data_IF_026194832301
#
_entry.id   IF_026194832301
#
_cell.length_a   1.000
_cell.length_b   1.000
_cell.length_c   1.000
_cell.angle_alpha   90.00
_cell.angle_beta   90.00
_cell.angle_gamma   90.00
#
_symmetry.space_group_name_H-M   'P 1'
#
loop_
_entity.id
_entity.type
_entity.pdbx_description
1 polymer ?
#
# COMPACT_ATOMS: atom_id res chain seq x y z
N UNK A 1 3.59 3.07 37.46
CA UNK A 1 3.42 2.91 35.82
C UNK A 1 2.24 3.27 35.47
N UNK A 2 2.19 4.61 34.57
CA UNK A 2 1.18 5.42 33.98
C UNK A 2 0.47 4.24 33.28
N UNK A 3 -0.53 3.20 33.24
CA UNK A 3 -1.48 2.72 32.34
C UNK A 3 -2.16 3.96 31.28
N UNK A 4 -1.52 4.31 30.42
CA UNK A 4 -2.43 4.44 29.54
C UNK A 4 -3.31 3.67 28.87
N UNK A 5 -4.75 4.73 29.44
CA UNK A 5 -5.85 3.84 29.72
C UNK A 5 -6.01 4.16 27.99
N UNK A 6 -6.94 2.66 27.64
CA UNK A 6 -7.76 2.53 26.38
C UNK A 6 -8.55 3.80 25.82
N UNK A 7 -8.45 4.86 25.19
CA UNK A 7 -9.17 5.79 24.60
C UNK A 7 -9.92 5.08 23.79
N UNK A 8 -11.60 5.49 24.18
CA UNK A 8 -12.87 5.38 23.16
C UNK A 8 -12.63 6.01 22.60
N UNK A 9 -13.15 6.23 20.98
CA UNK A 9 -13.35 7.05 20.29
C UNK A 9 -15.01 6.80 19.45
N UNK A 10 -16.27 7.68 19.60
CA UNK A 10 -17.25 6.98 19.74
C UNK A 10 -17.36 7.99 18.02
N UNK A 11 -17.95 7.19 16.89
CA UNK A 11 -18.41 7.45 15.91
C UNK A 11 -20.32 7.35 15.72
N UNK A 12 -20.76 9.10 16.30
CA UNK A 12 -22.17 8.39 16.33
C UNK A 12 -23.03 7.94 14.99
N UNK A 13 -22.46 8.86 13.71
CA UNK A 13 -23.16 9.65 12.65
C UNK A 13 -23.02 8.13 11.80
N UNK A 14 -22.14 6.83 11.68
CA UNK A 14 -21.87 5.90 11.83
C UNK A 14 -22.39 4.26 12.77
N UNK A 15 -22.27 4.67 13.68
CA UNK A 15 -22.65 3.95 14.79
C UNK A 15 -21.51 3.25 15.09
N UNK A 16 -20.24 3.77 14.73
CA UNK A 16 -19.20 2.79 14.94
C UNK A 16 -18.49 3.60 16.21
N UNK A 17 -17.40 2.46 17.21
CA UNK A 17 -16.51 3.04 18.09
C UNK A 17 -15.43 2.87 17.94
N UNK A 18 -14.42 3.03 18.07
CA UNK A 18 -12.85 3.05 17.73
C UNK A 18 -11.81 3.16 19.34
N UNK A 19 -11.45 2.26 19.46
CA UNK A 19 -10.31 1.77 20.75
C UNK A 19 -8.84 1.89 20.36
N UNK A 20 -8.41 3.14 20.94
CA UNK A 20 -7.11 3.28 20.39
C UNK A 20 -5.95 4.03 21.70
N UNK A 21 -4.80 3.01 21.42
CA UNK A 21 -3.63 3.49 22.50
C UNK A 21 -2.64 3.42 22.03
N UNK A 22 -1.34 4.23 22.76
CA UNK A 22 0.02 4.21 22.04
C UNK A 22 0.31 3.37 22.93
N UNK A 23 1.37 1.73 23.07
CA UNK A 23 1.75 1.30 23.76
C UNK A 23 3.37 2.00 24.38
N UNK A 24 4.32 1.39 25.78
CA UNK A 24 5.51 2.30 25.99
C UNK A 24 6.59 2.28 24.90
N UNK A 25 6.51 0.73 24.56
CA UNK A 25 7.31 0.70 23.34
C UNK A 25 6.89 1.62 21.72
N UNK A 26 5.90 2.11 21.63
CA UNK A 26 5.76 3.35 20.80
C UNK A 26 4.55 2.67 19.64
N UNK A 27 4.32 0.87 19.95
CA UNK A 27 3.20 0.26 19.36
C UNK A 27 1.66 1.07 19.37
N UNK A 28 1.44 1.80 18.04
CA UNK A 28 -0.29 2.22 17.95
C UNK A 28 -1.16 1.21 18.08
N UNK A 29 -1.89 0.89 18.58
CA UNK A 29 -3.00 -0.08 18.35
C UNK A 29 -4.26 0.83 18.40
N UNK A 30 -5.16 0.21 16.99
CA UNK A 30 -6.16 0.16 17.09
C UNK A 30 -7.28 -0.72 17.01
N UNK A 31 -8.23 -0.76 17.79
CA UNK A 31 -9.29 -2.06 18.17
C UNK A 31 -10.74 -1.41 17.98
N UNK A 32 -11.53 -2.36 16.75
CA UNK A 32 -12.17 -1.76 16.35
C UNK A 32 -13.83 -3.36 16.81
N UNK A 33 -14.03 -3.53 17.48
CA UNK A 33 -15.13 -4.46 18.03
C UNK A 33 -16.61 -4.40 17.50
N UNK A 34 -16.90 -5.26 16.89
CA UNK A 34 -17.96 -6.09 15.64
C UNK A 34 -18.24 -7.37 16.25
N UNK A 35 -19.28 -7.24 17.14
CA UNK A 35 -19.83 -8.42 17.55
C UNK A 35 -20.43 -9.16 17.23
N UNK A 36 -21.26 -8.49 16.47
CA UNK A 36 -22.50 -9.29 15.07
C UNK A 36 -21.54 -9.84 13.82
N UNK A 37 -20.45 -9.63 14.02
CA UNK A 37 -19.29 -10.22 12.87
C UNK A 37 -18.56 -11.91 13.26
N UNK A 38 -19.01 -13.06 12.25
CA UNK A 38 -18.20 -13.79 12.85
C UNK A 38 -16.54 -13.53 12.49
N UNK A 39 -16.13 -12.88 11.74
CA UNK A 39 -14.86 -12.84 11.35
C UNK A 39 -14.37 -11.89 12.00
N UNK A 40 -13.06 -11.95 12.36
CA UNK A 40 -12.38 -11.04 13.04
C UNK A 40 -10.62 -10.92 12.00
N UNK A 41 -9.82 -9.70 11.71
CA UNK A 41 -8.85 -9.45 11.42
C UNK A 41 -8.39 -8.51 11.60
N UNK A 42 -7.32 -9.34 11.29
CA UNK A 42 -5.80 -7.53 12.15
C UNK A 42 -4.56 -7.77 10.77
N UNK A 43 -4.51 -6.59 11.01
CA UNK A 43 -3.41 -5.71 10.21
C UNK A 43 -2.45 -4.88 11.09
N UNK A 44 -1.00 -5.75 11.16
CA UNK A 44 0.36 -4.83 11.68
C UNK A 44 0.98 -4.30 10.48
N UNK A 45 1.45 -3.10 10.16
CA UNK A 45 2.42 -2.20 9.45
C UNK A 45 3.10 -1.20 9.60
N UNK A 46 4.41 -1.66 8.98
CA UNK A 46 5.88 -0.53 9.18
C UNK A 46 5.87 0.24 8.10
N UNK A 47 6.50 1.68 8.25
CA UNK A 47 6.54 2.89 7.61
C UNK A 47 7.83 2.20 6.61
N UNK A 48 7.90 1.21 6.03
CA UNK A 48 8.77 1.13 5.25
C UNK A 48 8.21 0.43 3.90
N UNK A 49 8.46 0.45 2.49
CA UNK A 49 8.19 0.64 1.55
C UNK A 49 9.18 0.53 0.61
N UNK A 50 8.76 0.10 -1.05
CA UNK A 50 9.71 -0.09 -1.99
C UNK A 50 10.48 0.99 -2.37
N UNK A 51 10.05 2.84 -2.06
CA UNK A 51 10.60 3.91 -2.54
C UNK A 51 11.55 4.32 -0.83
N UNK A 52 11.47 3.67 0.17
CA UNK A 52 12.67 4.02 0.97
C UNK A 52 13.87 2.99 0.96
N UNK A 53 14.58 3.36 0.18
CA UNK A 53 16.22 2.77 -0.50
C UNK A 53 17.05 3.94 0.30
N UNK A 54 17.07 4.93 0.76
CA UNK A 54 18.05 5.70 0.96
C UNK A 54 17.51 6.19 2.51
N UNK A 55 18.67 5.85 2.93
CA UNK A 55 17.93 6.24 4.82
C UNK A 55 19.31 6.33 6.12
N UNK A 56 19.22 6.80 6.91
CA UNK A 56 19.90 6.92 8.26
C UNK A 56 19.69 5.60 9.09
N UNK A 57 21.14 4.60 8.75
CA UNK A 57 21.20 3.57 9.83
C UNK A 57 21.86 3.89 11.05
N UNK A 58 21.35 3.41 12.25
CA UNK A 58 21.97 3.54 13.55
C UNK A 58 23.36 3.46 13.60
N UNK A 59 24.19 3.66 14.38
CA UNK A 59 25.81 3.98 14.45
C UNK A 59 26.53 4.11 13.04
N UNK A 60 26.07 4.76 12.23
CA UNK A 60 26.64 5.13 10.74
C UNK A 60 26.19 6.20 10.39
N UNK A 61 27.51 6.77 9.40
CA UNK A 61 27.28 8.13 9.31
C UNK A 61 26.85 8.47 8.48
N UNK A 62 25.61 9.27 8.07
CA UNK A 62 25.40 9.85 6.65
C UNK A 62 24.15 9.19 6.48
N UNK A 63 23.61 8.65 5.30
CA UNK A 63 22.52 8.04 4.55
C UNK A 63 23.15 7.17 3.67
N UNK A 64 22.89 5.57 3.95
CA UNK A 64 22.84 4.67 3.22
C UNK A 64 21.71 4.34 2.29
N UNK A 65 22.40 3.56 0.93
CA UNK A 65 21.20 3.55 -0.19
C UNK A 65 21.71 1.66 0.18
N UNK A 66 19.97 1.24 -0.25
CA UNK A 66 19.65 -0.08 -0.34
C UNK A 66 19.50 -0.47 -1.81
N UNK A 67 19.59 -2.04 -2.38
CA UNK A 67 18.62 -1.96 -3.77
C UNK A 67 17.18 -1.78 -3.68
N UNK A 68 16.90 -1.48 -4.76
CA UNK A 68 15.45 -1.62 -4.95
C UNK A 68 15.02 -3.03 -5.11
N UNK A 69 13.60 -3.04 -4.30
CA UNK A 69 12.78 -4.15 -4.17
C UNK A 69 13.11 -5.00 -2.47
N UNK A 70 14.13 -4.05 -1.94
CA UNK A 70 14.66 -4.87 -0.92
C UNK A 70 13.32 -4.79 0.76
N UNK A 71 12.83 -4.13 0.31
CA UNK A 71 11.54 -3.85 1.11
C UNK A 71 10.50 -5.67 1.31
N UNK A 72 10.43 -5.48 -0.43
CA UNK A 72 9.38 -6.54 -1.00
C UNK A 72 9.99 -8.20 -0.31
N UNK A 73 11.77 -8.03 -1.05
CA UNK A 73 12.51 -9.70 -0.46
C UNK A 73 11.92 -9.23 1.44
N UNK A 74 12.17 -8.32 1.73
CA UNK A 74 11.77 -8.66 3.64
C UNK A 74 10.77 -9.29 3.93
N UNK A 75 9.66 -8.35 3.28
CA UNK A 75 8.69 -9.09 3.46
C UNK A 75 8.23 -10.58 3.06
N UNK A 76 9.16 -11.14 1.94
CA UNK A 76 9.14 -12.47 1.73
C UNK A 76 9.66 -13.36 2.82
N UNK A 77 11.28 -12.50 3.25
CA UNK A 77 11.91 -13.37 4.39
C UNK A 77 11.07 -13.54 5.98
N UNK A 78 10.33 -12.26 5.86
CA UNK A 78 9.64 -12.36 7.24
C UNK A 78 8.84 -14.07 7.46
N UNK A 79 8.36 -14.51 6.43
CA UNK A 79 7.55 -15.89 6.78
C UNK A 79 8.49 -16.67 7.14
N UNK A 80 9.90 -16.84 7.16
CA UNK A 80 10.57 -17.79 7.71
C UNK A 80 10.45 -17.69 9.31
N UNK A 81 9.82 -18.74 9.73
CA UNK A 81 9.39 -18.52 10.84
C UNK A 81 10.07 -19.99 11.95
N UNK A 82 11.38 -20.03 12.42
CA UNK A 82 11.86 -21.41 13.41
C UNK A 82 12.11 -22.14 12.81
N UNK A 83 12.38 -22.57 10.91
CA UNK A 83 12.50 -23.38 10.27
C UNK A 83 11.18 -23.63 9.41
N UNK A 84 10.21 -22.75 9.54
CA UNK A 84 8.64 -23.28 9.26
C UNK A 84 8.17 -22.06 8.76
N UNK A 85 7.27 -21.90 8.01
CA UNK A 85 6.48 -21.41 7.17
C UNK A 85 5.21 -20.36 8.09
N UNK A 86 5.25 -19.32 8.53
CA UNK A 86 4.07 -18.42 9.04
C UNK A 86 2.91 -19.07 9.09
N UNK A 87 3.04 -19.01 7.46
CA UNK A 87 1.25 -19.46 7.07
C UNK A 87 1.10 -21.03 7.69
N UNK A 88 1.51 -21.81 7.90
CA UNK A 88 1.19 -22.99 8.43
C UNK A 88 1.23 -22.90 10.06
N UNK A 89 1.37 -21.90 10.44
CA UNK A 89 0.91 -21.83 12.08
C UNK A 89 0.01 -21.04 11.87
N UNK A 90 -0.43 -19.80 11.49
CA UNK A 90 -1.78 -19.37 11.53
C UNK A 90 -2.83 -20.58 10.74
N UNK A 91 -2.80 -21.42 9.79
CA UNK A 91 -3.73 -22.40 9.72
C UNK A 91 -3.82 -23.67 10.39
N UNK A 92 -2.92 -23.84 11.59
CA UNK A 92 -3.15 -24.36 12.81
C UNK A 92 -4.21 -24.13 13.98
N UNK A 93 -4.06 -22.75 13.53
CA UNK A 93 -5.30 -21.95 14.41
C UNK A 93 -6.36 -21.76 13.76
N UNK A 94 -6.77 -21.90 12.42
CA UNK A 94 -7.68 -21.68 11.73
C UNK A 94 -7.89 -20.76 11.60
N UNK A 95 -6.70 -19.81 10.82
CA UNK A 95 -6.26 -18.26 10.14
C UNK A 95 -5.93 -18.41 8.41
N UNK A 96 -6.22 -17.74 7.98
CA UNK A 96 -5.68 -16.96 6.70
C UNK A 96 -5.02 -16.44 7.12
N UNK A 97 -3.76 -16.05 6.41
CA UNK A 97 -2.68 -14.80 6.33
C UNK A 97 -2.18 -14.58 5.35
N UNK A 98 -1.65 -13.41 4.75
CA UNK A 98 -1.04 -12.36 3.71
C UNK A 98 0.09 -11.58 4.59
N UNK A 99 0.72 -10.64 3.53
CA UNK A 99 0.92 -9.96 3.69
C UNK A 99 1.25 -9.07 2.24
N UNK A 100 1.79 -7.65 2.14
CA UNK A 100 2.14 -6.65 0.93
C UNK A 100 2.89 -5.62 1.02
N UNK A 101 3.79 -5.57 0.23
CA UNK A 101 4.40 -4.29 0.24
C UNK A 101 3.73 -3.54 -0.69
N UNK A 102 3.83 -1.94 0.06
CA UNK A 102 3.49 -1.20 -1.20
C UNK A 102 4.75 -0.09 -1.38
N UNK A 103 4.48 0.87 -2.40
CA UNK A 103 5.19 2.29 -1.98
C UNK A 103 6.50 2.88 -0.91
N UNK A 104 4.91 2.86 0.48
CA UNK A 104 5.31 3.41 1.58
C UNK A 104 5.35 2.41 2.49
N UNK A 105 4.87 1.38 2.35
CA UNK A 105 4.24 0.84 3.62
C UNK A 105 4.53 -0.67 3.39
N UNK A 106 5.03 -1.91 4.28
CA UNK A 106 4.76 -3.42 4.11
C UNK A 106 3.97 -3.56 5.71
N UNK A 107 3.03 -4.27 5.29
CA UNK A 107 2.08 -4.86 6.27
C UNK A 107 1.52 -6.39 6.11
N UNK A 108 1.66 -7.17 7.09
CA UNK A 108 0.83 -8.25 7.70
C UNK A 108 -0.17 -8.53 8.18
N UNK A 109 -0.78 -9.35 8.12
CA UNK A 109 -2.41 -9.68 8.23
C UNK A 109 -2.67 -11.02 8.29
N UNK A 110 -3.98 -11.27 9.09
CA UNK A 110 -5.31 -12.66 8.96
C UNK A 110 -6.30 -12.02 9.23
N UNK A 111 -7.14 -13.02 8.79
CA UNK A 111 -8.42 -13.23 8.90
C UNK A 111 -8.49 -14.71 9.69
N UNK A 112 -9.61 -14.54 10.61
CA UNK A 112 -10.06 -15.96 11.22
C UNK A 112 -10.99 -15.65 11.94
N UNK A 113 -12.43 -17.25 11.83
CA UNK A 113 -13.75 -16.78 12.82
C UNK A 113 -13.33 -17.58 14.01
N UNK A 114 -12.41 -17.99 14.54
CA UNK A 114 -11.85 -18.48 15.96
C UNK A 114 -10.91 -17.86 16.11
N UNK A 115 -10.00 -18.49 17.57
CA UNK A 115 -8.71 -18.18 17.85
C UNK A 115 -8.23 -16.83 17.66
N UNK A 116 -9.19 -15.67 17.97
CA UNK A 116 -8.55 -14.53 17.45
C UNK A 116 -7.49 -13.92 18.33
N UNK A 117 -7.50 -13.93 19.31
CA UNK A 117 -6.44 -13.24 20.71
C UNK A 117 -5.27 -14.56 20.23
N UNK A 118 -5.10 -15.64 20.22
CA UNK A 118 -3.42 -16.49 19.39
C UNK A 118 -3.36 -15.98 18.30
N UNK A 119 -4.29 -15.83 17.21
CA UNK A 119 -3.98 -15.34 15.90
C UNK A 119 -2.70 -13.79 16.21
N UNK A 120 -3.58 -12.76 16.73
CA UNK A 120 -2.94 -11.43 17.36
C UNK A 120 -1.41 -11.87 17.93
N UNK A 121 -1.36 -12.77 18.81
CA UNK A 121 -0.04 -12.94 19.56
C UNK A 121 1.07 -13.27 18.59
N UNK A 122 0.62 -14.25 17.61
CA UNK A 122 1.08 -15.05 16.49
C UNK A 122 1.68 -14.08 15.43
N UNK A 123 1.00 -12.90 14.93
CA UNK A 123 0.93 -11.91 14.40
C UNK A 123 2.00 -11.03 14.95
N UNK A 124 2.16 -10.53 16.11
CA UNK A 124 3.30 -9.77 16.76
C UNK A 124 4.32 -10.30 17.08
N UNK A 125 4.72 -11.61 16.99
CA UNK A 125 5.57 -12.67 17.01
C UNK A 125 6.59 -13.06 15.72
N UNK A 126 5.39 -13.15 14.81
CA UNK A 126 5.99 -13.49 13.45
C UNK A 126 6.29 -12.21 12.67
N UNK A 127 5.86 -10.89 13.22
CA UNK A 127 6.66 -9.71 12.60
C UNK A 127 7.41 -8.82 13.21
N UNK A 128 7.94 -9.45 14.79
CA UNK A 128 8.62 -8.94 15.54
C UNK A 128 9.89 -9.46 15.67
N UNK A 129 10.39 -10.34 14.20
CA UNK A 129 11.33 -11.33 14.94
C UNK A 129 11.58 -11.65 13.07
N UNK A 130 13.16 -11.69 13.17
CA UNK A 130 13.83 -11.73 11.59
C UNK A 130 14.41 -13.56 11.73
N UNK A 131 14.18 -14.25 11.19
CA UNK A 131 15.01 -15.76 11.22
C UNK A 131 15.55 -15.49 9.59
N UNK A 132 16.72 -15.32 9.38
CA UNK A 132 17.05 -15.47 7.78
C UNK A 132 18.69 -15.59 8.30
N UNK A 133 18.58 -16.90 6.90
CA UNK A 133 20.12 -17.61 6.61
C UNK A 133 20.99 -16.92 5.36
N UNK A 134 22.16 -17.28 4.96
CA UNK A 134 22.59 -16.59 4.08
C UNK A 134 21.65 -17.62 2.86
N UNK A 135 21.63 -19.00 3.34
CA UNK A 135 21.34 -19.90 2.05
C UNK A 135 19.98 -19.73 1.99
N UNK A 136 18.77 -18.83 2.84
CA UNK A 136 17.65 -18.83 2.71
C UNK A 136 17.33 -17.49 1.54
N UNK A 137 18.38 -16.65 2.36
CA UNK A 137 18.38 -14.87 1.32
C UNK A 137 18.61 -15.74 -0.28
N UNK A 138 19.62 -16.58 -0.25
CA UNK A 138 19.81 -16.85 -1.93
C UNK A 138 18.91 -17.90 -2.68
N UNK A 139 18.08 -18.72 -1.82
CA UNK A 139 17.34 -19.41 -2.91
C UNK A 139 16.07 -18.42 -2.89
N UNK A 140 15.93 -17.65 -1.95
CA UNK A 140 14.72 -16.56 -2.28
C UNK A 140 14.62 -15.78 -3.34
N UNK A 141 16.23 -15.16 -3.77
CA UNK A 141 16.34 -14.30 -5.17
C UNK A 141 15.64 -14.69 -6.36
N UNK A 142 16.05 -16.57 -5.79
CA UNK A 142 15.33 -17.41 -7.26
C UNK A 142 14.06 -17.86 -7.93
N UNK A 143 13.19 -17.02 -6.25
CA UNK A 143 11.25 -16.88 -6.04
C UNK A 143 11.25 -16.06 -6.60
N UNK A 144 11.78 -14.56 -6.23
CA UNK A 144 11.77 -13.59 -6.39
C UNK A 144 12.12 -12.83 -7.89
N UNK A 145 13.11 -13.36 -8.64
CA UNK A 145 13.24 -13.62 -9.91
C UNK A 145 12.34 -13.88 -10.65
N UNK A 146 11.52 -14.99 -10.22
CA UNK A 146 10.32 -15.51 -11.21
C UNK A 146 9.16 -15.12 -11.02
N UNK A 147 9.19 -14.41 -10.03
CA UNK A 147 7.80 -13.45 -9.64
C UNK A 147 7.79 -12.07 -10.72
N UNK A 148 9.46 -11.19 -10.71
CA UNK A 148 9.36 -10.28 -11.27
C UNK A 148 9.23 -10.28 -12.77
N UNK A 149 9.60 -11.73 -13.51
CA UNK A 149 9.29 -12.10 -14.93
C UNK A 149 7.81 -12.13 -15.36
N UNK A 150 7.20 -12.50 -14.14
CA UNK A 150 6.01 -13.01 -14.50
C UNK A 150 5.09 -12.00 -14.70
N UNK A 151 5.72 -10.43 -13.80
CA UNK A 151 5.24 -9.51 -13.61
C UNK A 151 5.86 -8.84 -15.29
N UNK A 152 6.64 -8.72 -15.65
CA UNK A 152 7.75 -8.69 -16.81
C UNK A 152 6.39 -9.15 -18.46
N UNK A 153 5.69 -9.95 -18.14
CA UNK A 153 5.17 -11.20 -19.23
C UNK A 153 3.49 -10.31 -19.16
N UNK A 154 3.26 -9.59 -17.86
CA UNK A 154 1.77 -9.13 -17.65
C UNK A 154 1.40 -7.70 -18.63
N UNK A 155 0.51 -8.19 -19.51
CA UNK A 155 0.30 -6.57 -20.38
C UNK A 155 -0.60 -5.40 -19.24
N UNK A 156 -1.02 -6.17 -18.12
CA UNK A 156 -2.10 -5.13 -17.68
C UNK A 156 -1.15 -4.22 -16.59
N UNK A 157 -0.11 -5.18 -16.07
CA UNK A 157 0.97 -4.63 -14.93
C UNK A 157 2.23 -4.01 -15.69
N UNK A 158 2.28 -4.22 -17.40
CA UNK A 158 3.10 -3.48 -18.07
C UNK A 158 2.58 -2.13 -18.35
N UNK A 159 1.55 -1.67 -19.00
CA UNK A 159 0.83 -0.60 -18.94
C UNK A 159 0.82 0.11 -17.89
N UNK A 160 0.55 -0.06 -16.55
CA UNK A 160 0.17 0.09 -15.61
C UNK A 160 0.72 1.09 -14.71
N UNK A 161 2.58 -0.36 -14.77
CA UNK A 161 3.41 0.74 -14.05
C UNK A 161 4.43 1.45 -15.13
N UNK A 162 4.69 0.82 -16.51
CA UNK A 162 5.13 1.50 -17.40
C UNK A 162 4.36 3.01 -17.52
N UNK A 163 3.35 3.46 -17.16
CA UNK A 163 3.00 4.78 -17.18
C UNK A 163 3.24 5.55 -15.98
N UNK A 164 3.57 5.18 -14.97
CA UNK A 164 4.60 5.59 -13.96
C UNK A 164 5.82 5.73 -14.03
N UNK A 165 6.09 5.12 -14.70
CA UNK A 165 7.82 5.30 -15.17
C UNK A 165 7.42 6.59 -16.45
N UNK A 166 6.93 6.87 -16.55
CA UNK A 166 6.48 7.58 -17.70
C UNK A 166 6.72 9.36 -17.21
N UNK A 167 6.06 8.86 -16.02
CA UNK A 167 5.83 10.36 -14.91
C UNK A 167 6.80 10.77 -14.35
N UNK A 168 7.99 10.04 -13.78
CA UNK A 168 9.18 9.97 -12.93
C UNK A 168 10.19 10.05 -12.95
N UNK A 169 11.19 10.98 -12.89
CA UNK A 169 12.24 11.14 -13.40
C UNK A 169 13.78 10.58 -12.67
N UNK A 170 13.42 10.87 -11.25
CA UNK A 170 14.56 10.81 -10.57
C UNK A 170 13.77 9.79 -8.80
N UNK A 171 12.61 9.72 -8.70
CA UNK A 171 11.84 9.09 -7.64
C UNK A 171 11.45 7.41 -7.93
N UNK A 172 11.63 7.17 -6.51
CA UNK A 172 11.69 5.39 -6.23
C UNK A 172 10.73 4.87 -7.10
N UNK A 173 9.23 5.82 -7.07
CA UNK A 173 8.08 4.93 -7.57
C UNK A 173 8.61 4.45 -8.77
N UNK A 174 9.42 4.98 -9.87
CA UNK A 174 9.38 4.40 -10.86
C UNK A 174 9.78 3.35 -11.16
N UNK A 175 10.24 2.64 -9.80
CA UNK A 175 11.26 1.31 -9.83
C UNK A 175 10.35 0.52 -9.10
N UNK A 176 10.23 -0.74 -10.25
CA UNK A 176 8.98 -2.27 -9.84
C UNK A 176 8.76 -2.53 -8.28
N UNK A 177 7.94 -2.37 -7.18
CA UNK A 177 7.72 -2.45 -5.57
C UNK A 177 8.36 -4.05 -5.45
N UNK A 178 9.04 -4.97 -6.64
CA UNK A 178 9.93 -6.35 -6.42
C UNK A 178 11.22 -5.90 -6.80
N UNK A 179 11.52 -4.87 -7.60
CA UNK A 179 12.90 -4.23 -7.84
C UNK A 179 13.28 -4.97 -9.69
N UNK A 180 14.19 -4.96 -9.71
CA UNK A 180 14.82 -5.63 -10.78
C UNK A 180 15.29 -6.77 -10.52
N UNK A 181 15.67 -7.93 -11.31
CA UNK A 181 16.53 -9.23 -11.11
C UNK A 181 17.55 -8.82 -10.48
N UNK A 182 18.32 -7.56 -11.33
CA UNK A 182 19.82 -6.82 -10.69
C UNK A 182 20.12 -6.34 -8.96
N UNK A 183 19.01 -5.51 -9.08
CA UNK A 183 18.85 -5.22 -7.54
C UNK A 183 18.44 -6.29 -6.54
N UNK A 184 17.38 -7.27 -6.88
CA UNK A 184 17.29 -8.44 -5.93
C UNK A 184 18.54 -9.29 -5.92
N UNK A 185 19.41 -9.66 -6.96
CA UNK A 185 20.60 -10.45 -6.63
C UNK A 185 21.89 -9.93 -5.73
N UNK A 186 21.60 -8.10 -5.56
CA UNK A 186 22.71 -7.58 -5.40
C UNK A 186 22.67 -7.33 -3.55
N UNK A 187 21.02 -7.94 -3.04
CA UNK A 187 20.69 -8.31 -2.18
C UNK A 187 21.13 -9.47 -1.06
N UNK A 188 22.27 -8.99 0.14
CA UNK A 188 22.35 -10.14 1.10
C UNK A 188 21.52 -9.84 2.51
N UNK A 189 22.22 -10.82 3.13
CA UNK A 189 21.59 -11.23 4.67
C UNK A 189 22.00 -9.70 5.55
N UNK A 190 22.55 -9.23 5.44
CA UNK A 190 23.37 -7.78 6.24
C UNK A 190 22.31 -6.39 5.77
N UNK A 191 21.82 -7.02 4.66
CA UNK A 191 21.25 -5.39 4.12
C UNK A 191 19.83 -5.78 5.11
N UNK A 192 18.99 -6.90 4.33
CA UNK A 192 17.77 -7.00 5.06
C UNK A 192 18.09 -6.81 6.48
N UNK A 193 18.79 -7.37 7.10
CA UNK A 193 19.10 -7.44 8.73
C UNK A 193 19.12 -5.63 9.48
N UNK A 194 19.57 -5.12 8.41
CA UNK A 194 19.74 -3.76 8.85
C UNK A 194 18.36 -2.95 8.11
N UNK A 195 17.98 -3.03 7.17
CA UNK A 195 16.61 -2.70 6.96
C UNK A 195 15.24 -3.25 8.12
N UNK A 196 15.58 -4.21 8.61
CA UNK A 196 14.65 -5.43 9.92
C UNK A 196 15.09 -4.01 10.77
N UNK A 197 16.17 -4.05 11.73
CA UNK A 197 16.17 -3.29 12.25
C UNK A 197 15.98 -1.78 12.32
N UNK A 198 16.51 -1.80 11.02
CA UNK A 198 15.82 0.48 11.58
C UNK A 198 14.23 0.47 10.85
N UNK A 199 12.88 -0.70 10.27
CA UNK A 199 11.84 -0.10 10.25
C UNK A 199 10.80 -0.79 10.90
N UNK A 200 11.20 -2.05 11.59
CA UNK A 200 10.60 -3.10 12.20
C UNK A 200 10.41 -2.97 14.33
N UNK A 201 11.13 -1.52 14.06
CA UNK A 201 10.67 -1.11 15.44
C UNK A 201 9.40 -0.86 15.64
N UNK A 202 8.39 -1.37 17.33
CA UNK A 202 7.14 -1.20 17.52
C UNK A 202 7.11 0.50 17.20
N UNK A 203 8.04 1.57 17.86
CA UNK A 203 7.50 2.66 17.20
C UNK A 203 7.49 3.19 15.97
N UNK A 204 7.66 2.07 15.16
CA UNK A 204 7.39 2.74 13.50
C UNK A 204 6.36 2.11 13.12
N UNK A 205 5.55 1.41 13.95
CA UNK A 205 4.78 0.21 13.67
C UNK A 205 3.32 0.31 13.92
N UNK A 206 2.13 0.15 13.36
CA UNK A 206 1.07 0.24 13.59
C UNK A 206 -0.38 -0.69 13.57
N UNK A 207 -0.69 -1.50 14.70
CA UNK A 207 -1.76 -2.66 14.77
C UNK A 207 -3.16 -2.09 14.37
N UNK A 208 -4.08 -2.52 13.67
CA UNK A 208 -5.45 -2.30 13.74
C UNK A 208 -6.19 -4.45 13.77
N UNK A 209 -7.43 -3.80 14.49
CA UNK A 209 -7.73 -5.18 15.14
C UNK A 209 -9.63 -5.03 15.10
N UNK A 210 -10.33 -5.98 14.15
CA UNK A 210 -11.20 -5.48 13.63
C UNK A 210 -12.38 -6.65 13.89
N UNK A 211 -13.07 -7.14 14.13
CA UNK A 211 -14.50 -7.99 14.41
C UNK A 211 -14.92 -8.68 15.56
N UNK A 212 -14.88 -9.47 15.84
CA UNK A 212 -15.77 -10.35 17.02
C UNK A 212 -14.56 -10.15 18.12
N UNK A 213 -14.16 -9.14 18.97
CA UNK A 213 -13.12 -9.08 19.69
C UNK A 213 -13.91 -8.05 20.95
N UNK A 214 -13.32 -8.38 22.17
CA UNK A 214 -13.57 -8.09 23.54
C UNK A 214 -12.46 -7.13 23.50
N UNK A 215 -12.23 -5.43 23.14
CA UNK A 215 -11.37 -4.30 23.34
C UNK A 215 -10.26 -4.93 24.66
N UNK A 216 -10.57 -5.14 25.69
CA UNK A 216 -10.39 -5.40 26.75
C UNK A 216 -9.44 -5.96 27.19
N UNK A 217 -9.78 -7.39 26.41
CA UNK A 217 -8.88 -9.24 26.35
C UNK A 217 -8.19 -8.59 25.13
N UNK A 218 -8.51 -8.11 24.12
CA UNK A 218 -7.29 -7.67 23.54
C UNK A 218 -6.39 -7.05 23.69
N UNK A 219 -6.34 -5.81 24.38
CA UNK A 219 -5.30 -5.20 24.82
C UNK A 219 -4.90 -5.42 26.10
N UNK A 220 -4.90 -6.63 26.90
CA UNK A 220 -4.12 -7.30 27.40
C UNK A 220 -3.52 -8.50 27.02
N UNK A 221 -4.06 -9.41 26.34
CA UNK A 221 -3.12 -10.08 25.65
C UNK A 221 -2.05 -9.51 24.65
N UNK A 222 -2.38 -8.55 24.04
CA UNK A 222 -1.35 -7.55 22.97
C UNK A 222 -0.15 -6.72 23.89
N UNK A 223 -0.90 -6.48 25.31
CA UNK A 223 0.35 -6.02 26.41
C UNK A 223 1.36 -6.84 26.91
N UNK A 224 0.70 -8.22 27.36
CA UNK A 224 1.22 -8.98 27.94
C UNK A 224 2.42 -9.90 27.32
N UNK A 225 2.20 -9.65 25.80
CA UNK A 225 2.69 -10.16 24.32
C UNK A 225 4.47 -9.38 24.20
N UNK A 226 4.02 -7.94 24.35
CA UNK A 226 5.38 -6.66 24.16
C UNK A 226 6.07 -6.95 25.34
N UNK A 227 5.45 -7.08 26.57
CA UNK A 227 6.14 -7.13 28.27
C UNK A 227 7.01 -8.43 27.58
N UNK A 228 6.97 -9.08 27.06
CA UNK A 228 8.18 -10.65 27.03
C UNK A 228 9.01 -9.93 25.95
N UNK A 229 8.94 -8.79 25.38
CA UNK A 229 9.73 -8.40 24.15
C UNK A 229 10.84 -7.45 24.67
N UNK A 230 12.32 -7.19 24.28
CA UNK A 230 12.76 -5.70 24.57
C UNK A 230 13.67 -5.49 22.99
N UNK A 231 13.26 -4.16 23.42
CA UNK A 231 13.12 -3.67 21.76
C UNK A 231 14.68 -2.52 22.27
N UNK A 232 15.79 -2.41 21.68
CA UNK A 232 16.24 -0.74 21.60
C UNK A 232 15.11 0.57 21.65
N UNK A 233 15.94 1.15 21.96
CA UNK A 233 15.86 2.75 21.69
C UNK A 233 15.71 3.12 20.51
N UNK A 234 14.47 3.31 20.35
CA UNK A 234 13.94 3.73 18.51
C UNK A 234 14.67 5.18 17.74
N UNK A 235 15.82 4.65 17.39
CA UNK A 235 16.47 5.67 16.62
C UNK A 235 15.71 6.83 15.54
N UNK A 236 16.04 8.05 15.38
CA UNK A 236 15.13 8.63 14.44
C UNK A 236 15.50 7.96 12.91
N UNK A 237 14.15 8.23 11.97
CA UNK A 237 14.56 7.33 10.65
C UNK A 237 14.42 8.58 9.72
N UNK A 238 15.62 9.06 8.88
CA UNK A 238 15.70 10.21 7.76
C UNK A 238 15.95 9.41 6.86
N UNK A 239 14.47 9.51 5.98
CA UNK A 239 15.29 8.92 4.89
C UNK A 239 15.26 10.35 3.69
N UNK A 240 15.91 9.75 2.37
CA UNK A 240 16.34 11.05 1.32
C UNK A 240 15.25 11.33 0.95
N UNK A 241 15.26 12.79 0.61
CA UNK A 241 14.33 13.34 -0.79
C UNK A 241 14.65 12.97 -1.56
N UNK A 242 13.72 12.72 -2.23
CA UNK A 242 14.07 13.07 -4.00
C UNK A 242 14.09 14.12 -4.81
N UNK A 243 14.96 14.62 -5.72
CA UNK A 243 14.53 16.14 -6.13
C UNK A 243 13.82 15.42 -7.71
N UNK A 244 12.66 15.80 -7.41
CA UNK A 244 12.24 15.49 -8.69
C UNK A 244 11.58 16.35 -9.69
N UNK A 245 11.61 16.64 -11.15
CA UNK A 245 11.38 17.41 -11.87
C UNK A 245 9.82 17.63 -11.86
N UNK A 246 9.32 18.85 -12.52
CA UNK A 246 7.80 18.90 -12.60
C UNK A 246 7.34 18.65 -13.69
N UNK A 247 8.36 18.12 -14.94
CA UNK A 247 7.88 17.60 -15.92
C UNK A 247 8.18 16.10 -16.05
N UNK A 248 7.05 15.37 -16.85
CA UNK A 248 7.12 14.43 -17.29
C UNK A 248 8.27 13.73 -17.51
N UNK A 249 8.94 12.26 -17.74
CA UNK A 249 10.04 11.36 -17.89
C UNK A 249 9.68 11.70 -19.84
N UNK A 250 8.80 10.85 -19.48
CA UNK A 250 8.37 10.41 -21.43
C UNK A 250 6.70 11.02 -21.25
N UNK A 251 6.60 11.66 -22.95
CA UNK A 251 4.77 12.30 -22.83
C UNK A 251 4.38 11.15 -23.26
N UNK A 252 5.38 9.82 -24.05
CA UNK A 252 4.08 9.17 -24.59
C UNK A 252 5.22 7.45 -24.86
N UNK A 253 4.86 6.33 -24.58
CA UNK A 253 5.56 5.11 -24.41
C UNK A 253 4.87 4.15 -25.43
N UNK A 254 5.09 3.75 -26.37
CA UNK A 254 4.16 2.33 -27.05
C UNK A 254 4.99 0.93 -26.52
N UNK A 255 4.81 0.25 -25.91
CA UNK A 255 4.96 -1.50 -25.61
C UNK A 255 4.20 -2.31 -26.77
N UNK A 256 4.83 -3.20 -27.34
CA UNK A 256 4.18 -4.09 -28.14
C UNK A 256 4.36 -5.38 -27.85
N UNK A 257 3.42 -5.97 -27.15
CA UNK A 257 3.02 -7.54 -26.49
C UNK A 257 1.97 -7.92 -27.51
N UNK A 258 1.97 -9.26 -27.08
CA UNK A 258 0.74 -10.72 -27.64
C UNK A 258 -0.46 -10.12 -26.76
N UNK A 259 -1.60 -9.26 -26.73
CA UNK A 259 -2.60 -9.00 -26.46
C UNK A 259 -3.46 -9.39 -27.06
N UNK A 260 -5.10 -9.08 -26.97
CA UNK A 260 -6.37 -9.30 -27.74
C UNK A 260 -6.63 -7.84 -28.34
N UNK A 261 -6.80 -7.28 -27.48
CA UNK A 261 -6.76 -5.25 -26.99
C UNK A 261 -5.63 -4.99 -26.86
N UNK A 262 -5.68 -3.63 -27.49
CA UNK A 262 -4.75 -2.79 -27.00
C UNK A 262 -5.74 -1.92 -25.54
N UNK A 263 -4.11 -1.85 -24.70
CA UNK A 263 -4.27 -1.24 -23.46
C UNK A 263 -3.74 0.04 -23.15
N UNK A 264 -4.04 0.78 -23.11
CA UNK A 264 -4.16 2.29 -22.73
C UNK A 264 -4.03 2.91 -21.58
N UNK A 265 -3.44 3.63 -21.20
CA UNK A 265 -3.64 4.62 -19.69
C UNK A 265 -2.64 5.77 -19.98
N UNK A 266 -3.75 6.83 -19.98
CA UNK A 266 -3.58 8.35 -20.04
C UNK A 266 -3.37 8.80 -18.57
N UNK A 267 -1.92 8.95 -17.98
CA UNK A 267 -1.53 9.89 -16.90
C UNK A 267 -1.16 10.83 -16.41
N UNK A 268 -1.12 11.74 -15.43
CA UNK A 268 -1.19 13.04 -14.86
C UNK A 268 -0.25 13.14 -13.75
N UNK A 269 0.79 13.37 -13.74
CA UNK A 269 1.86 13.88 -12.89
C UNK A 269 1.28 14.78 -12.13
N UNK A 270 1.25 15.10 -10.32
CA UNK A 270 0.56 15.85 -9.76
C UNK A 270 1.91 16.16 -9.28
N UNK A 271 2.20 17.72 -9.36
CA UNK A 271 3.50 18.17 -9.02
C UNK A 271 3.46 19.12 -7.21
N UNK A 272 2.05 19.25 -7.13
CA UNK A 272 1.80 19.77 -5.92
C UNK A 272 1.49 18.37 -4.61
N UNK A 273 2.18 18.33 -3.57
CA UNK A 273 2.93 17.52 -2.64
C UNK A 273 2.22 18.07 -1.10
N UNK A 274 1.13 17.58 -0.57
CA UNK A 274 0.24 18.07 0.22
C UNK A 274 0.95 17.87 1.68
N UNK A 275 1.28 18.32 2.78
CA UNK A 275 2.40 17.82 3.60
C UNK A 275 1.26 17.40 5.32
N UNK A 276 -0.07 18.48 5.20
CA UNK A 276 -0.92 17.78 5.90
C UNK A 276 -2.21 16.96 6.11
N UNK A 277 -2.04 15.72 6.71
CA UNK A 277 -2.94 14.70 6.59
C UNK A 277 -4.23 14.98 6.48
N UNK A 278 -4.89 15.53 6.85
CA UNK A 278 -6.37 16.42 6.59
C UNK A 278 -6.80 16.65 5.81
N UNK A 279 -5.67 17.53 4.91
CA UNK A 279 -5.57 18.20 3.58
C UNK A 279 -5.45 16.58 2.61
N UNK A 280 -4.67 16.08 2.56
CA UNK A 280 -4.68 14.64 1.34
C UNK A 280 -5.99 14.11 2.06
N UNK A 281 -6.64 13.37 2.97
CA UNK A 281 -7.77 12.69 3.01
C UNK A 281 -8.78 13.42 2.21
N UNK A 282 -8.87 15.10 2.28
CA UNK A 282 -9.98 15.78 1.51
C UNK A 282 -9.67 15.97 0.20
N UNK A 283 -7.98 16.12 -0.59
CA UNK A 283 -7.98 16.04 -1.87
C UNK A 283 -8.50 14.48 -2.12
N UNK A 284 -8.04 13.81 -1.69
CA UNK A 284 -8.32 12.32 -2.19
C UNK A 284 -9.85 11.64 -2.29
N UNK A 285 -10.54 12.35 -1.01
CA UNK A 285 -12.18 12.09 -1.32
C UNK A 285 -12.49 13.06 -2.25
N UNK A 286 -12.16 13.98 -2.76
CA UNK A 286 -12.67 15.10 -3.55
C UNK A 286 -12.29 14.76 -5.08
N UNK A 287 -11.39 13.99 -5.17
CA UNK A 287 -10.89 12.97 -6.42
C UNK A 287 -11.53 11.82 -6.82
N UNK A 288 -11.80 11.31 -5.97
CA UNK A 288 -12.61 10.14 -6.04
C UNK A 288 -14.63 10.40 -5.95
N UNK A 289 -15.02 11.54 -5.00
CA UNK A 289 -16.34 12.06 -5.79
C UNK A 289 -16.35 12.41 -7.34
N UNK A 290 -15.17 13.21 -7.79
CA UNK A 290 -14.69 13.86 -9.11
C UNK A 290 -15.04 12.61 -9.77
N UNK A 291 -13.80 11.59 -9.94
CA UNK A 291 -14.50 10.21 -10.74
C UNK A 291 -15.56 9.24 -10.88
N UNK A 292 -16.01 9.48 -10.06
CA UNK A 292 -17.68 8.98 -9.76
C UNK A 292 -18.47 9.85 -10.22
N UNK A 293 -18.66 11.18 -10.24
CA UNK A 293 -19.30 12.00 -10.96
C UNK A 293 -19.00 12.03 -12.29
N UNK A 294 -17.74 11.83 -12.84
CA UNK A 294 -17.29 11.82 -14.30
C UNK A 294 -17.03 10.29 -15.03
N UNK A 295 -16.88 9.42 -14.25
CA UNK A 295 -15.98 8.26 -14.73
C UNK A 295 -16.68 6.90 -14.38
N UNK A 296 -18.43 6.95 -12.84
CA UNK A 296 -18.84 5.91 -13.01
C UNK A 296 -19.84 5.27 -13.78
N UNK A 297 -20.40 4.27 -13.89
CA UNK A 297 -21.25 3.33 -15.25
C UNK A 297 -22.75 4.10 -15.08
N UNK A 298 -22.87 5.31 -13.92
CA UNK A 298 -24.33 6.27 -13.58
C UNK A 298 -24.17 7.18 -14.59
N UNK A 299 -22.72 7.97 -14.83
CA UNK A 299 -22.20 9.17 -15.40
C UNK A 299 -22.72 9.34 -16.63
N UNK A 300 -23.34 10.38 -16.71
CA UNK A 300 -23.60 10.53 -18.71
C UNK A 300 -22.25 10.84 -19.43
N UNK A 301 -21.00 10.79 -19.54
CA UNK A 301 -20.07 10.52 -19.80
C UNK A 301 -19.63 9.29 -20.19
N UNK A 302 -19.28 8.72 -19.24
CA UNK A 302 -19.39 6.92 -19.11
C UNK A 302 -20.45 6.10 -20.61
N UNK A 303 -21.41 6.92 -20.05
CA UNK A 303 -22.53 6.38 -20.87
C UNK A 303 -22.55 6.85 -22.15
N UNK A 304 -22.33 7.91 -22.26
CA UNK A 304 -22.01 8.31 -23.98
C UNK A 304 -21.06 7.35 -24.51
N UNK A 305 -19.73 8.00 -24.29
CA UNK A 305 -18.72 7.20 -24.45
C UNK A 305 -18.83 5.76 -24.85
N UNK A 306 -19.66 4.79 -23.96
CA UNK A 306 -19.36 3.01 -24.14
C UNK A 306 -20.54 3.23 -25.46
N UNK A 307 -21.64 3.86 -25.20
CA UNK A 307 -22.89 3.79 -26.21
C UNK A 307 -22.12 3.96 -27.95
N UNK A 308 -20.98 5.09 -27.72
CA UNK A 308 -20.12 5.30 -29.20
C UNK A 308 -18.88 4.24 -29.53
N UNK A 309 -18.99 3.40 -28.40
CA UNK A 309 -17.93 1.82 -28.31
C UNK A 309 -16.80 2.52 -28.24
N UNK A 310 -16.47 3.56 -27.61
CA UNK A 310 -14.85 4.73 -27.15
C UNK A 310 -14.52 3.91 -26.26
N UNK A 311 -15.38 3.30 -25.32
CA UNK A 311 -14.94 2.59 -23.30
C UNK A 311 -15.72 0.96 -24.00
N UNK A 312 -15.16 0.22 -23.04
CA UNK A 312 -15.77 -0.52 -22.39
C UNK A 312 -16.17 -0.65 -20.78
N UNK A 313 -16.53 -2.17 -20.72
CA UNK A 313 -16.40 -2.49 -19.23
C UNK A 313 -15.24 -2.50 -18.24
N UNK A 314 -13.58 -2.26 -19.14
CA UNK A 314 -12.44 -2.42 -18.45
C UNK A 314 -12.16 -0.64 -18.19
N UNK A 315 -12.85 0.15 -18.72
CA UNK A 315 -12.76 1.58 -18.57
C UNK A 315 -12.30 1.78 -16.60
N UNK A 316 -11.54 2.45 -16.43
CA UNK A 316 -11.29 3.08 -14.63
C UNK A 316 -10.65 4.48 -14.88
N UNK A 317 -11.03 4.89 -13.64
CA UNK A 317 -10.14 5.73 -13.42
C UNK A 317 -9.86 5.99 -12.10
N UNK A 318 -8.23 5.91 -12.14
CA UNK A 318 -7.67 6.38 -10.42
C UNK A 318 -6.81 7.32 -9.87
N UNK A 319 -6.95 7.78 -8.51
CA UNK A 319 -5.99 9.07 -8.23
C UNK A 319 -5.38 8.23 -7.33
N UNK A 320 -4.08 8.23 -6.83
CA UNK A 320 -3.16 7.52 -5.80
C UNK A 320 -1.72 8.99 -5.47
N UNK A 321 -2.25 9.25 -3.70
CA UNK A 321 -1.50 10.26 -3.58
C UNK A 321 -0.61 9.77 -2.16
N UNK A 322 0.22 9.45 -2.39
CA UNK A 322 1.51 9.43 -0.89
C UNK A 322 1.93 10.43 -0.41
N UNK A 323 3.07 9.95 0.16
CA UNK A 323 4.11 11.03 1.40
C UNK A 323 4.43 12.22 0.66
N UNK A 324 5.23 11.36 -0.58
CA UNK A 324 5.72 12.72 -1.68
C UNK A 324 5.86 12.43 -3.20
N UNK A 325 4.27 11.72 -3.34
CA UNK A 325 3.98 12.05 -4.78
C UNK A 325 2.94 11.49 -5.26
N UNK A 326 2.44 12.32 -6.19
CA UNK A 326 0.81 12.15 -6.85
C UNK A 326 0.41 11.43 -7.96
N UNK A 327 -0.35 11.10 -8.41
CA UNK A 327 -0.73 10.94 -9.87
C UNK A 327 -2.05 10.61 -10.22
N UNK A 328 -2.98 10.79 -11.29
CA UNK A 328 -3.69 10.06 -12.05
C UNK A 328 -3.62 9.17 -12.90
N UNK A 329 -4.54 8.22 -13.05
CA UNK A 329 -4.60 7.44 -14.13
C UNK A 329 -5.98 7.10 -14.83
N UNK A 330 -5.82 7.18 -15.73
CA UNK A 330 -7.26 6.91 -16.59
C UNK A 330 -6.64 6.06 -17.87
N UNK A 331 -8.03 4.68 -18.31
CA UNK A 331 -7.44 3.74 -18.72
C UNK A 331 -8.38 2.62 -19.33
N UNK A 332 -8.36 2.45 -20.17
CA UNK A 332 -9.08 1.10 -20.79
C UNK A 332 -8.01 0.19 -21.83
N UNK A 333 -9.42 -0.76 -21.67
CA UNK A 333 -8.80 -1.56 -23.11
C UNK A 333 -9.66 -1.24 -24.14
N UNK A 334 -9.22 -1.20 -25.31
CA UNK A 334 -10.00 -0.92 -26.39
C UNK A 334 -9.42 -0.96 -28.08
N UNK A 335 -9.48 -1.02 -28.98
CA UNK A 335 -9.36 -1.35 -29.86
C UNK A 335 -8.62 -0.17 -31.29
N UNK A 336 -9.33 1.48 -31.02
CA UNK A 336 -9.47 2.44 -31.02
C UNK A 336 -8.84 3.28 -29.89
N UNK A 337 -7.27 3.06 -29.51
CA UNK A 337 -6.75 3.82 -28.40
C UNK A 337 -6.47 5.31 -28.65
N UNK A 338 -6.49 5.72 -30.02
CA UNK A 338 -6.23 7.08 -30.70
C UNK A 338 -7.17 7.91 -30.52
N UNK A 339 -8.68 7.33 -30.42
CA UNK A 339 -9.77 8.21 -30.30
C UNK A 339 -9.70 8.22 -28.87
N UNK A 340 -9.73 7.25 -27.89
CA UNK A 340 -9.58 7.38 -26.31
C UNK A 340 -9.00 8.40 -26.23
N UNK A 341 -7.79 8.38 -26.30
CA UNK A 341 -6.63 9.29 -26.08
C UNK A 341 -6.91 10.76 -26.15
N UNK A 342 -7.39 11.13 -27.71
CA UNK A 342 -8.09 12.36 -28.31
C UNK A 342 -8.66 12.85 -26.99
N UNK A 343 -10.01 12.11 -26.90
CA UNK A 343 -11.57 12.64 -26.09
C UNK A 343 -10.87 12.36 -24.20
N UNK A 344 -9.94 11.91 -24.04
CA UNK A 344 -9.03 12.04 -22.76
C UNK A 344 -8.27 13.72 -22.61
N UNK A 345 -7.83 13.51 -23.87
CA UNK A 345 -6.71 15.10 -23.59
C UNK A 345 -7.72 16.05 -23.95
N UNK A 346 -8.57 16.15 -24.86
CA UNK A 346 -10.28 17.10 -24.87
C UNK A 346 -10.62 17.27 -23.44
N UNK A 347 -11.03 16.16 -22.88
CA UNK A 347 -11.60 16.21 -21.09
C UNK A 347 -11.08 17.22 -20.42
N UNK A 348 -9.42 16.63 -20.59
CA UNK A 348 -8.25 17.35 -19.39
C UNK A 348 -8.21 18.50 -19.88
N UNK A 349 -8.00 19.08 -21.34
CA UNK A 349 -8.06 20.29 -21.74
C UNK A 349 -9.57 21.42 -21.70
N UNK A 350 -10.04 20.74 -21.33
CA UNK A 350 -11.57 21.47 -21.14
C UNK A 350 -12.40 21.28 -19.88
N UNK A 351 -11.35 20.83 -19.05
CA UNK A 351 -11.75 20.49 -17.54
C UNK A 351 -12.55 21.27 -16.82
N UNK A 352 -11.72 23.01 -17.06
CA UNK A 352 -12.56 23.87 -16.28
C UNK A 352 -14.08 24.24 -17.20
N UNK A 353 -14.76 23.72 -17.84
CA UNK A 353 -15.90 24.04 -18.77
C UNK A 353 -17.19 22.87 -18.45
N UNK A 354 -16.76 21.99 -17.75
CA UNK A 354 -17.77 20.92 -17.09
C UNK A 354 -18.59 21.57 -16.20
N UNK A 355 -19.38 21.56 -16.29
CA UNK A 355 -20.86 21.72 -15.64
C UNK A 355 -21.09 20.46 -14.68
N UNK A 356 -21.01 20.16 -13.67
CA UNK A 356 -21.55 18.97 -12.79
C UNK A 356 -22.71 19.78 -12.50
N UNK A 357 -24.39 19.02 -11.98
CA UNK A 357 -25.30 19.52 -11.80
C UNK A 357 -25.32 18.89 -10.55
N UNK A 358 -25.96 19.77 -9.62
CA UNK A 358 -26.18 19.84 -8.60
C UNK A 358 -26.70 18.33 -7.69
N UNK A 359 -28.41 17.74 -8.44
CA UNK A 359 -28.54 16.86 -8.27
C UNK A 359 -27.41 15.41 -8.19
N UNK A 360 -26.25 15.83 -9.37
CA UNK A 360 -25.27 14.53 -9.56
C UNK A 360 -24.61 14.65 -8.36
N UNK A 361 -24.15 15.49 -8.26
CA UNK A 361 -23.38 15.69 -6.90
C UNK A 361 -23.98 15.12 -5.89
N UNK A 362 -24.84 15.32 -5.16
CA UNK A 362 -25.50 14.80 -4.12
C UNK A 362 -26.05 13.66 -4.06
N UNK A 363 -26.48 12.99 -5.78
CA UNK A 363 -26.58 11.78 -5.54
C UNK A 363 -25.14 10.50 -5.41
N UNK A 364 -23.86 11.33 -5.83
CA UNK A 364 -22.70 10.83 -5.77
C UNK A 364 -22.49 10.85 -4.42
N UNK A 365 -22.35 11.72 -3.39
CA UNK A 365 -22.21 11.82 -2.08
C UNK A 365 -23.17 10.85 -1.23
N UNK A 366 -23.92 10.99 -1.43
CA UNK A 366 -24.80 9.94 -0.59
C UNK A 366 -24.53 8.24 -0.85
N UNK A 367 -24.42 8.38 -2.24
CA UNK A 367 -23.81 6.81 -2.25
C UNK A 367 -22.33 6.28 -1.88
N UNK A 368 -21.52 7.52 -1.83
CA UNK A 368 -20.27 7.12 -0.72
C UNK A 368 -19.73 7.75 0.97
N UNK A 369 -21.19 8.07 0.88
CA UNK A 369 -21.64 8.04 3.04
C UNK A 369 -22.08 6.83 3.28
#
# INVERSE_FOLDING_TARGET
>A
MIKKDLEKIDYPAVGECVYQTTLQNGLKLYLIPKADFNESYAIISTKFGSIDTRFTVDGVEGIKEFPAGIAHFLEHKMFDMNGTDASDEFAKLGASTNAFTSSSRTAYLFSTTSNEYPCIELLLDFVQRLDITPESVEKEKGIIGQEIKMYDDDPDWRVYFGSIQNLYNNHPVAIDIAGTVETVNRTDKTMLETCYNTFYHPSNMMLFVVGNINADTAINVIRENQAKKNFETAQPIICQKNIEPCKVKTKENILSMDVEMNKIIVSIKINEILSKPKEKIKRELSMNLLFDLLFSKSSKLYNDWLNKGIINDSFSASFTQERDYAFIQIGCDCDDYETLKNHLLDLIKNFKELKIEEKDFERIKKKNI
#
